data_IF_664058539227
#
_entry.id   IF_664058539227
#
_cell.length_a   1.000
_cell.length_b   1.000
_cell.length_c   1.000
_cell.angle_alpha   90.00
_cell.angle_beta   90.00
_cell.angle_gamma   90.00
#
_symmetry.space_group_name_H-M   'P 1'
#
loop_
_entity.id
_entity.type
_entity.pdbx_description
1 polymer ?
#
# COMPACT_ATOMS: atom_id res chain seq x y z
N UNK A 1 13.96 21.51 -17.56
CA UNK A 1 14.63 22.19 -16.20
C UNK A 1 13.72 21.72 -14.61
N UNK A 2 12.88 22.05 -14.88
CA UNK A 2 11.43 21.71 -13.71
C UNK A 2 11.72 20.24 -13.00
N UNK A 3 12.37 19.45 -13.48
CA UNK A 3 12.32 17.83 -13.37
C UNK A 3 13.60 18.00 -12.43
N UNK A 4 14.93 18.79 -12.57
CA UNK A 4 16.08 18.55 -12.35
C UNK A 4 15.64 19.73 -11.01
N UNK A 5 15.09 20.65 -10.79
CA UNK A 5 15.04 21.57 -9.92
C UNK A 5 13.94 20.14 -9.05
N UNK A 6 13.26 19.65 -8.70
CA UNK A 6 12.69 19.33 -8.42
C UNK A 6 13.62 17.31 -7.43
N UNK A 7 14.53 17.15 -8.15
CA UNK A 7 15.40 16.19 -7.32
C UNK A 7 16.78 16.90 -6.80
N UNK A 8 16.72 18.82 -6.25
CA UNK A 8 17.63 20.08 -5.86
C UNK A 8 17.02 20.17 -4.45
N UNK A 9 17.31 20.07 -3.68
CA UNK A 9 17.19 21.29 -2.25
C UNK A 9 17.43 22.43 -2.60
N UNK A 10 16.58 23.37 -2.22
CA UNK A 10 17.33 24.44 -1.81
C UNK A 10 17.68 24.63 -0.46
N UNK A 11 18.62 25.88 -0.41
CA UNK A 11 20.34 25.68 1.06
C UNK A 11 19.96 26.64 1.98
N UNK A 12 18.92 27.31 1.22
CA UNK A 12 17.79 28.19 2.65
C UNK A 12 17.40 27.76 4.01
N UNK A 13 17.23 25.98 3.59
CA UNK A 13 17.01 25.44 5.40
C UNK A 13 15.48 25.29 5.42
N UNK A 14 14.80 25.83 4.20
CA UNK A 14 13.04 25.43 4.10
C UNK A 14 12.91 23.96 4.15
N UNK A 15 13.78 23.31 3.10
CA UNK A 15 13.49 21.77 3.29
C UNK A 15 12.80 21.30 2.10
N UNK A 16 12.83 22.70 1.11
CA UNK A 16 11.53 22.76 0.16
C UNK A 16 12.87 22.27 -1.25
N UNK A 17 12.46 21.64 -2.61
CA UNK A 17 13.31 21.78 -3.25
C UNK A 17 12.98 22.95 -4.16
N UNK A 18 14.60 23.02 -5.38
CA UNK A 18 14.02 24.72 -6.04
C UNK A 18 12.87 25.11 -6.69
N UNK A 19 12.13 24.39 -7.52
CA UNK A 19 11.42 24.67 -8.26
C UNK A 19 10.01 25.10 -7.39
N UNK A 20 9.73 23.77 -6.46
CA UNK A 20 8.78 24.02 -5.57
C UNK A 20 8.51 25.35 -4.36
N UNK A 21 9.57 25.80 -3.57
CA UNK A 21 10.12 26.71 -3.27
C UNK A 21 10.29 28.20 -4.06
N UNK A 22 10.96 28.34 -5.30
CA UNK A 22 10.77 29.41 -6.30
C UNK A 22 8.97 29.85 -6.37
N UNK A 23 8.10 28.45 -6.55
CA UNK A 23 6.90 29.14 -7.40
C UNK A 23 6.01 29.30 -6.13
N UNK A 24 6.50 28.78 -4.61
CA UNK A 24 5.52 29.02 -3.21
C UNK A 24 5.90 30.00 -2.63
N UNK A 25 7.17 30.61 -2.65
CA UNK A 25 7.70 31.87 -1.41
C UNK A 25 8.28 32.51 -2.33
N UNK A 26 7.33 33.96 -2.71
CA UNK A 26 7.54 35.00 -3.65
C UNK A 26 8.58 35.98 -3.00
N UNK A 27 9.14 35.64 -1.42
CA UNK A 27 10.11 36.55 -0.74
C UNK A 27 11.40 35.94 -0.76
N UNK A 28 11.65 34.70 -0.79
CA UNK A 28 12.76 33.74 -1.20
C UNK A 28 13.59 34.24 -2.39
N UNK A 29 15.31 34.66 -2.02
CA UNK A 29 16.19 35.23 -2.77
C UNK A 29 17.09 33.88 -3.33
N UNK A 30 17.38 32.78 -2.48
CA UNK A 30 17.74 31.41 -2.71
C UNK A 30 17.47 30.83 -4.06
N UNK A 31 16.58 30.02 -3.95
CA UNK A 31 15.90 29.62 -4.93
C UNK A 31 15.41 30.38 -6.61
N UNK A 32 15.43 31.58 -6.79
CA UNK A 32 16.00 32.36 -8.34
C UNK A 32 17.06 32.13 -7.88
N UNK A 33 17.91 32.55 -7.24
CA UNK A 33 19.63 32.34 -7.60
C UNK A 33 19.98 30.92 -8.12
N UNK A 34 19.61 29.92 -7.06
CA UNK A 34 19.91 28.25 -7.76
C UNK A 34 18.92 27.69 -9.01
N UNK A 35 18.12 28.44 -9.32
CA UNK A 35 17.50 28.34 -10.52
C UNK A 35 18.42 28.75 -11.82
N UNK A 36 18.65 29.99 -11.53
CA UNK A 36 19.26 30.74 -12.44
C UNK A 36 20.77 30.14 -12.35
N UNK A 37 21.51 29.10 -11.75
CA UNK A 37 22.67 28.06 -11.85
C UNK A 37 21.89 27.05 -12.72
N UNK A 38 20.91 26.24 -12.41
CA UNK A 38 20.53 25.53 -13.36
C UNK A 38 20.45 25.73 -14.27
N UNK A 39 19.94 26.55 -14.88
CA UNK A 39 19.74 27.45 -16.74
C UNK A 39 20.65 27.69 -16.69
N UNK A 40 21.69 28.46 -16.47
CA UNK A 40 23.58 28.43 -17.05
C UNK A 40 24.00 26.77 -17.24
N UNK A 41 23.82 25.95 -16.31
CA UNK A 41 24.77 24.87 -16.70
C UNK A 41 23.71 24.06 -17.63
N UNK A 42 22.51 24.47 -17.95
CA UNK A 42 21.48 23.57 -19.16
C UNK A 42 21.97 24.52 -19.90
N UNK A 43 22.66 26.22 -20.19
CA UNK A 43 22.84 26.68 -21.88
C UNK A 43 24.14 25.96 -21.79
N UNK A 44 25.11 25.84 -20.98
CA UNK A 44 25.83 25.13 -21.24
C UNK A 44 26.46 23.91 -22.03
N UNK A 45 24.88 23.58 -22.43
CA UNK A 45 24.91 21.86 -22.62
C UNK A 45 25.07 21.04 -21.96
N UNK A 46 25.00 20.91 -20.04
CA UNK A 46 24.92 19.85 -19.93
C UNK A 46 23.27 19.36 -19.62
N UNK A 47 23.23 17.91 -19.60
CA UNK A 47 22.14 17.11 -19.31
C UNK A 47 21.93 17.13 -18.20
N UNK A 48 20.63 16.86 -17.45
CA UNK A 48 19.54 16.71 -16.29
C UNK A 48 20.65 16.07 -15.03
N UNK A 49 21.35 15.06 -15.59
CA UNK A 49 22.73 14.48 -14.19
C UNK A 49 23.55 14.72 -14.65
N UNK A 50 24.23 15.46 -15.62
CA UNK A 50 25.71 16.54 -15.14
C UNK A 50 25.11 17.43 -14.17
N UNK A 51 24.12 17.98 -14.35
CA UNK A 51 23.62 19.57 -14.07
C UNK A 51 23.61 19.09 -12.30
N UNK A 52 22.71 17.85 -11.67
CA UNK A 52 22.74 17.28 -10.62
C UNK A 52 23.83 17.24 -10.27
N UNK A 53 24.63 16.20 -10.86
CA UNK A 53 26.24 16.16 -10.47
C UNK A 53 26.87 17.35 -10.01
N UNK A 54 27.08 18.37 -11.15
CA UNK A 54 27.79 19.64 -10.48
C UNK A 54 27.12 20.12 -9.35
N UNK A 55 25.66 20.09 -8.72
CA UNK A 55 25.04 20.64 -7.70
C UNK A 55 25.61 20.04 -6.61
N UNK A 56 25.78 18.43 -6.54
CA UNK A 56 26.56 17.39 -5.26
C UNK A 56 27.65 17.84 -5.05
N UNK A 57 28.25 18.44 -6.35
CA UNK A 57 29.88 18.47 -6.22
C UNK A 57 29.94 19.97 -5.69
N UNK A 58 29.44 20.94 -6.09
CA UNK A 58 29.41 22.07 -5.40
C UNK A 58 28.51 22.30 -3.86
N UNK A 59 27.51 21.40 -3.23
CA UNK A 59 26.54 21.57 -2.38
C UNK A 59 26.73 20.61 -1.39
N UNK A 60 27.65 19.62 -1.72
CA UNK A 60 27.08 18.16 -1.24
C UNK A 60 26.43 17.05 -1.56
N UNK A 61 26.32 15.90 -1.10
CA UNK A 61 24.83 15.03 -1.03
C UNK A 61 23.63 15.45 -0.85
N UNK A 62 23.66 16.19 0.16
CA UNK A 62 22.64 16.88 1.23
C UNK A 62 21.59 17.57 0.32
N UNK A 63 22.36 18.05 -0.97
CA UNK A 63 21.42 19.24 -2.28
C UNK A 63 20.22 18.03 -2.72
N UNK A 64 20.34 16.72 -2.49
CA UNK A 64 19.67 16.02 -3.35
C UNK A 64 18.02 15.59 -2.41
N UNK A 65 16.95 15.92 -2.81
CA UNK A 65 15.72 15.65 -2.29
C UNK A 65 15.77 14.05 -1.83
N UNK A 66 16.59 13.26 -2.53
CA UNK A 66 16.25 11.95 -1.93
C UNK A 66 18.20 11.66 -2.26
N UNK A 67 18.43 10.73 -0.95
CA UNK A 67 19.42 10.21 -1.21
C UNK A 67 19.86 9.22 -2.61
N UNK A 68 21.50 9.18 -2.42
CA UNK A 68 21.65 8.41 -3.55
C UNK A 68 21.31 6.62 -3.10
N UNK A 69 21.35 5.95 -4.02
CA UNK A 69 20.89 4.38 -3.63
C UNK A 69 21.85 3.48 -3.38
N UNK A 70 22.85 4.07 -2.51
CA UNK A 70 24.13 3.42 -2.24
C UNK A 70 24.45 3.30 -0.72
N UNK A 71 24.99 2.33 -0.53
CA UNK A 71 25.54 1.48 1.24
C UNK A 71 24.09 1.45 1.99
N UNK A 72 24.03 2.04 2.66
CA UNK A 72 23.32 2.02 3.51
C UNK A 72 21.44 2.87 3.07
N UNK A 73 21.71 3.48 2.19
CA UNK A 73 20.39 3.90 1.64
C UNK A 73 19.74 3.39 1.01
N UNK A 74 20.40 2.26 0.53
CA UNK A 74 19.44 1.15 -0.40
C UNK A 74 18.35 0.93 0.23
N UNK A 75 18.53 0.52 1.88
CA UNK A 75 17.58 0.48 3.04
C UNK A 75 16.31 1.04 2.32
N UNK A 76 16.47 2.72 2.57
CA UNK A 76 15.43 3.48 2.29
C UNK A 76 14.24 3.24 1.21
N UNK A 77 14.92 2.73 0.02
CA UNK A 77 14.40 2.00 -0.98
C UNK A 77 13.41 0.73 -1.09
N UNK A 78 13.89 -0.54 -0.39
CA UNK A 78 13.82 -1.76 -0.59
C UNK A 78 13.03 -2.15 1.35
N UNK A 79 13.42 -1.49 1.89
CA UNK A 79 12.61 -2.23 3.48
C UNK A 79 11.18 -1.96 2.88
N UNK A 80 10.61 -0.95 2.42
CA UNK A 80 9.43 -0.62 2.59
C UNK A 80 8.46 -1.43 1.92
N UNK A 81 9.38 -1.68 0.57
CA UNK A 81 8.70 -3.18 -0.02
C UNK A 81 8.70 -4.08 0.48
N UNK A 82 10.02 -5.03 0.73
CA UNK A 82 9.80 -5.97 1.15
C UNK A 82 9.05 -6.19 2.59
N UNK A 83 8.42 -5.16 3.91
CA UNK A 83 8.13 -5.67 4.57
C UNK A 83 6.53 -5.53 4.66
N UNK A 84 6.07 -4.89 3.91
CA UNK A 84 4.77 -5.09 3.28
C UNK A 84 4.65 -6.20 2.59
N UNK A 85 5.39 -7.10 1.70
CA UNK A 85 4.90 -8.16 1.11
C UNK A 85 5.26 -9.21 2.49
N UNK A 86 6.45 -9.14 3.02
CA UNK A 86 6.36 -10.11 4.04
C UNK A 86 4.95 -10.24 5.43
N UNK A 87 4.78 -8.93 5.57
CA UNK A 87 3.82 -9.00 6.88
C UNK A 87 2.27 -9.25 5.77
N UNK A 88 2.38 -9.03 4.62
CA UNK A 88 1.26 -9.14 3.73
C UNK A 88 0.98 -10.86 3.31
N UNK A 89 1.99 -11.54 3.03
CA UNK A 89 2.48 -12.92 2.89
C UNK A 89 1.87 -13.81 4.51
N UNK A 90 1.91 -13.56 5.67
CA UNK A 90 1.96 -13.82 6.66
C UNK A 90 0.53 -14.09 7.37
N UNK A 91 -0.16 -12.48 6.85
CA UNK A 91 -1.18 -12.51 6.82
C UNK A 91 -2.37 -13.38 5.74
N UNK A 92 -2.20 -13.52 4.70
CA UNK A 92 -2.51 -14.27 3.43
C UNK A 92 -2.55 -15.75 4.12
N UNK A 93 -1.45 -16.30 4.30
CA UNK A 93 -0.95 -17.23 4.60
C UNK A 93 -2.28 -18.18 6.12
N UNK A 94 -2.29 -17.11 6.85
CA UNK A 94 -3.22 -17.77 8.23
C UNK A 94 -4.66 -17.24 7.58
N UNK A 95 -5.40 -16.58 6.92
CA UNK A 95 -6.21 -16.16 6.57
C UNK A 95 -6.98 -17.28 5.64
N UNK A 96 -5.90 -17.85 4.42
CA UNK A 96 -5.96 -19.09 3.79
C UNK A 96 -6.01 -20.45 4.24
N UNK A 97 -5.18 -20.57 5.70
CA UNK A 97 -4.79 -21.55 6.23
C UNK A 97 -6.52 -21.72 7.43
N UNK A 98 -7.29 -20.78 7.91
CA UNK A 98 -8.55 -20.60 8.40
C UNK A 98 -9.40 -20.76 7.70
N UNK A 99 -9.84 -20.18 6.52
CA UNK A 99 -10.96 -20.83 5.25
C UNK A 99 -11.00 -22.31 5.06
N UNK A 100 -9.22 -23.11 4.93
CA UNK A 100 -9.33 -23.76 4.86
C UNK A 100 -9.93 -24.93 5.97
N UNK A 101 -9.51 -24.63 6.86
CA UNK A 101 -9.77 -25.71 7.84
C UNK A 101 -11.29 -25.27 8.30
N UNK A 102 -12.29 -24.51 8.36
CA UNK A 102 -13.54 -24.17 8.05
C UNK A 102 -14.45 -24.52 6.83
N UNK A 103 -13.75 -24.80 5.45
CA UNK A 103 -14.26 -25.58 4.65
C UNK A 103 -14.34 -27.35 5.22
N UNK A 104 -13.14 -27.58 5.74
CA UNK A 104 -12.92 -29.20 5.82
C UNK A 104 -14.02 -29.45 7.12
N UNK A 105 -14.19 -28.32 7.88
CA UNK A 105 -15.07 -28.79 9.30
C UNK A 105 -16.69 -29.13 8.48
N UNK A 106 -17.00 -27.63 7.63
CA UNK A 106 -18.38 -27.94 6.75
C UNK A 106 -18.62 -28.78 6.08
N UNK A 107 -17.40 -30.20 5.39
CA UNK A 107 -17.78 -31.12 5.01
C UNK A 107 -17.72 -32.10 5.66
N UNK A 108 -17.16 -32.52 6.88
CA UNK A 108 -17.27 -33.01 7.65
C UNK A 108 -18.62 -32.82 8.52
N UNK A 109 -19.54 -31.81 9.18
CA UNK A 109 -20.86 -31.85 9.48
C UNK A 109 -21.95 -32.10 7.96
N UNK A 110 -21.88 -31.75 7.13
CA UNK A 110 -22.49 -31.89 5.89
C UNK A 110 -22.26 -33.51 5.45
N UNK A 111 -21.63 -34.28 5.70
CA UNK A 111 -21.53 -35.47 5.63
C UNK A 111 -21.81 -36.74 7.13
N UNK A 112 -22.47 -36.06 8.26
CA UNK A 112 -22.56 -36.78 9.54
C UNK A 112 -24.14 -36.25 9.65
N UNK A 113 -24.54 -35.40 8.26
CA UNK A 113 -26.03 -35.39 8.53
C UNK A 113 -26.42 -37.23 8.17
N UNK A 114 -27.89 -37.57 9.05
CA UNK A 114 -28.47 -38.43 9.03
C UNK A 114 -29.20 -38.38 7.36
N UNK A 115 -29.44 -39.28 6.27
CA UNK A 115 -30.08 -39.24 5.59
C UNK A 115 -31.64 -39.29 5.87
N UNK A 116 -32.32 -38.72 6.06
CA UNK A 116 -33.98 -38.58 6.80
C UNK A 116 -34.28 -37.37 7.26
N UNK A 117 -35.42 -37.08 7.34
CA UNK A 117 -36.15 -35.02 7.22
C UNK A 117 -35.72 -35.50 8.45
N UNK A 118 -35.48 -33.66 9.03
CA UNK A 118 -35.07 -32.93 10.41
C UNK A 118 -36.14 -33.86 11.31
N UNK A 119 -35.22 -34.68 12.02
CA UNK A 119 -36.31 -34.88 13.72
C UNK A 119 -36.12 -33.66 14.20
N UNK A 120 -37.31 -33.13 14.32
CA UNK A 120 -37.28 -31.52 15.32
C UNK A 120 -37.36 -31.85 17.20
N UNK A 121 -36.12 -30.90 17.66
CA UNK A 121 -35.77 -31.59 18.84
C UNK A 121 -36.45 -31.34 19.55
N UNK A 122 -37.67 -32.07 20.55
CA UNK A 122 -38.92 -32.36 21.12
C UNK A 122 -40.29 -33.00 20.35
N UNK A 123 -40.05 -33.13 19.43
CA UNK A 123 -40.95 -33.64 18.36
C UNK A 123 -41.32 -34.81 18.42
N UNK A 124 -42.29 -35.60 19.74
CA UNK A 124 -43.15 -36.45 19.65
C UNK A 124 -43.35 -37.36 18.15
N UNK A 125 -43.11 -38.39 17.81
CA UNK A 125 -44.22 -38.77 16.67
C UNK A 125 -45.59 -39.07 16.63
N UNK A 126 -46.04 -38.79 18.09
CA UNK A 126 -47.56 -38.58 17.98
C UNK A 126 -47.69 -37.68 17.58
N UNK A 127 -47.03 -35.89 17.90
CA UNK A 127 -47.13 -34.72 17.65
C UNK A 127 -47.47 -34.66 16.18
N UNK A 128 -46.19 -34.73 15.59
CA UNK A 128 -45.64 -34.87 14.03
C UNK A 128 -47.01 -35.48 13.22
N UNK A 129 -47.68 -36.76 13.67
CA UNK A 129 -49.00 -37.54 13.07
C UNK A 129 -49.85 -36.55 13.74
N UNK A 130 -50.69 -35.90 14.51
CA UNK A 130 -51.03 -35.02 14.97
C UNK A 130 -51.32 -34.00 13.94
N UNK A 131 -50.43 -33.31 13.68
CA UNK A 131 -50.16 -31.79 12.71
C UNK A 131 -50.32 -32.49 11.34
N UNK A 132 -50.06 -33.58 10.75
CA UNK A 132 -50.27 -33.88 9.71
C UNK A 132 -51.41 -34.54 9.42
N UNK A 133 -52.55 -34.88 10.60
CA UNK A 133 -54.05 -35.06 10.31
C UNK A 133 -54.71 -33.48 10.14
N UNK A 134 -53.96 -32.54 11.15
CA UNK A 134 -54.75 -31.22 11.08
C UNK A 134 -54.73 -30.87 9.88
N UNK A 135 -53.22 -30.50 9.01
CA UNK A 135 -53.27 -29.93 7.47
C UNK A 135 -54.18 -30.52 6.90
N UNK A 136 -54.22 -32.09 6.68
CA UNK A 136 -55.18 -33.12 6.17
C UNK A 136 -56.80 -32.56 5.89
N UNK A 137 -57.19 -32.36 7.05
CA UNK A 137 -58.84 -31.45 7.51
C UNK A 137 -58.79 -29.93 6.79
N UNK A 138 -57.27 -29.45 6.55
CA UNK A 138 -57.83 -27.99 6.17
C UNK A 138 -57.49 -27.94 4.72
N UNK A 139 -56.67 -28.62 4.16
CA UNK A 139 -57.11 -29.07 2.40
C UNK A 139 -58.05 -29.62 1.91
N UNK A 140 -59.23 -30.04 3.11
CA UNK A 140 -60.77 -30.36 2.19
C UNK A 140 -61.71 -29.78 2.59
#
# INVERSE_FOLDING_TARGET
MKQVEHRLQCTCGCTLDIYTCRTTDFTCTFSPALHKEVLALHDEGKNADEIVAAFVAKYGEKVLMAPKPEGFNIAGYVVPGITILLAGGVMAAILAHRARMMRVAAAEASASQPAGPPALPGASAEELERLRRELREFDE
#
